data_IF_431973744122
#
_entry.id   IF_431973744122
#
_cell.length_a   1.000
_cell.length_b   1.000
_cell.length_c   1.000
_cell.angle_alpha   90.00
_cell.angle_beta   90.00
_cell.angle_gamma   90.00
#
_symmetry.space_group_name_H-M   'P 1'
#
loop_
_entity.id
_entity.type
_entity.pdbx_description
1 polymer ?
#
# COMPACT_ATOMS: atom_id res chain seq x y z
N UNK A 1 5.90 14.32 9.30
CA UNK A 1 4.89 15.02 8.43
C UNK A 1 3.83 15.74 8.59
N UNK A 2 3.17 16.60 8.18
CA UNK A 2 2.05 17.63 8.25
C UNK A 2 1.19 17.64 6.79
N UNK A 3 -0.07 16.93 7.23
CA UNK A 3 -1.20 16.86 6.02
C UNK A 3 -2.09 17.60 6.21
N UNK A 4 -2.97 18.78 5.65
CA UNK A 4 -3.84 19.57 5.65
C UNK A 4 -4.81 19.37 4.23
N UNK A 5 -6.12 18.61 4.88
CA UNK A 5 -7.44 18.46 3.83
C UNK A 5 -7.92 18.79 3.80
N UNK A 6 -8.83 18.85 2.72
CA UNK A 6 -9.93 20.20 2.25
C UNK A 6 -10.89 18.81 1.16
N UNK A 7 -12.44 18.78 1.91
CA UNK A 7 -13.36 18.34 0.81
C UNK A 7 -14.38 19.06 1.11
N UNK A 8 -14.26 19.76 -0.68
CA UNK A 8 -15.50 20.39 -0.96
C UNK A 8 -17.02 19.70 -1.70
N UNK A 9 -18.45 20.03 -1.29
CA UNK A 9 -19.18 19.45 -1.92
C UNK A 9 -19.38 20.18 -3.37
N UNK A 10 -18.99 19.61 -4.88
CA UNK A 10 -19.68 20.95 -5.70
C UNK A 10 -20.78 20.67 -6.13
N UNK A 11 -21.63 19.60 -5.83
CA UNK A 11 -22.67 18.93 -5.86
C UNK A 11 -23.60 18.04 -5.19
N UNK A 12 -24.51 17.49 -5.26
CA UNK A 12 -25.00 16.54 -4.74
C UNK A 12 -24.61 15.09 -5.09
N UNK A 13 -23.78 14.95 -6.08
CA UNK A 13 -23.21 13.73 -6.59
C UNK A 13 -21.59 13.60 -6.70
N UNK A 14 -20.87 14.87 -6.53
CA UNK A 14 -19.74 15.41 -7.07
C UNK A 14 -18.97 16.29 -5.91
N UNK A 15 -18.15 15.48 -5.16
CA UNK A 15 -17.03 16.05 -3.92
C UNK A 15 -15.90 16.14 -4.66
N UNK A 16 -14.69 17.24 -4.83
CA UNK A 16 -13.77 17.41 -4.75
C UNK A 16 -12.81 17.41 -3.23
N UNK A 17 -11.61 16.87 -3.37
CA UNK A 17 -10.85 16.19 -2.55
C UNK A 17 -9.43 16.99 -2.81
N UNK A 18 -8.56 17.66 -2.05
CA UNK A 18 -7.94 18.63 -1.93
C UNK A 18 -6.65 18.08 -0.77
N UNK A 19 -5.55 17.54 -0.69
CA UNK A 19 -4.64 17.51 0.22
C UNK A 19 -3.44 17.97 0.03
N UNK A 20 -2.70 18.70 0.87
CA UNK A 20 -1.38 18.83 0.93
C UNK A 20 -0.86 18.30 1.60
N UNK A 21 0.85 18.10 1.84
CA UNK A 21 1.73 17.45 2.13
C UNK A 21 2.94 18.42 2.67
N UNK A 22 3.46 18.00 3.67
CA UNK A 22 4.95 18.11 3.50
C UNK A 22 5.86 17.15 2.60
N UNK A 23 6.64 17.78 2.02
CA UNK A 23 7.24 16.96 0.85
C UNK A 23 6.99 16.30 -0.12
N UNK A 24 7.87 16.02 -1.44
CA UNK A 24 7.73 16.24 -2.64
C UNK A 24 8.56 14.91 -3.24
N UNK A 25 9.78 14.76 -2.76
CA UNK A 25 10.88 14.21 -3.24
C UNK A 25 11.04 12.57 -3.27
N UNK A 26 9.85 11.84 -2.56
CA UNK A 26 9.46 10.27 -2.27
C UNK A 26 8.49 10.12 -2.25
N UNK A 27 7.89 9.18 -3.68
CA UNK A 27 6.63 9.21 -3.92
C UNK A 27 6.00 8.16 -2.71
N UNK A 28 6.99 7.43 -1.72
CA UNK A 28 6.92 6.06 -0.75
C UNK A 28 7.17 6.83 0.50
N UNK A 29 6.77 8.56 0.80
CA UNK A 29 7.22 8.97 2.22
C UNK A 29 6.89 10.22 2.06
N UNK A 30 5.76 10.74 2.89
CA UNK A 30 5.68 12.11 3.11
C UNK A 30 6.74 12.65 4.39
N UNK A 31 7.81 12.11 5.10
CA UNK A 31 8.29 12.29 6.25
C UNK A 31 9.10 13.62 5.58
N UNK A 32 9.46 14.34 6.69
CA UNK A 32 10.72 15.38 6.64
C UNK A 32 11.91 14.69 7.87
N UNK A 33 13.49 15.35 7.52
CA UNK A 33 14.25 15.13 8.52
C UNK A 33 14.08 16.67 9.14
N UNK A 34 14.34 16.61 10.65
CA UNK A 34 14.38 17.55 10.85
C UNK A 34 16.10 17.52 11.66
N UNK A 35 16.42 19.26 11.31
CA UNK A 35 17.75 19.16 11.36
C UNK A 35 18.35 19.63 10.11
N UNK A 36 17.90 19.83 9.53
CA UNK A 36 18.42 20.09 7.86
C UNK A 36 18.83 21.72 7.99
N UNK A 37 19.84 22.14 8.66
CA UNK A 37 20.32 23.66 8.36
C UNK A 37 19.55 24.44 8.76
N UNK A 38 18.42 23.86 8.95
CA UNK A 38 17.60 25.21 9.45
C UNK A 38 16.78 25.56 8.17
N UNK A 39 16.97 24.79 6.77
CA UNK A 39 16.04 24.90 5.71
C UNK A 39 14.99 25.17 5.75
N UNK A 40 14.09 25.85 5.15
CA UNK A 40 12.76 25.49 4.98
C UNK A 40 12.29 23.74 4.46
N UNK A 41 10.96 24.24 4.51
CA UNK A 41 10.75 22.69 4.09
C UNK A 41 9.82 22.83 3.03
N UNK A 42 9.53 21.88 2.80
CA UNK A 42 8.85 21.49 1.27
C UNK A 42 7.40 21.05 2.01
N UNK A 43 6.59 22.13 0.52
CA UNK A 43 5.15 21.81 0.51
C UNK A 43 4.33 21.73 -0.77
N UNK A 44 3.18 20.63 -1.09
CA UNK A 44 2.65 20.41 -2.25
C UNK A 44 1.68 19.78 -2.12
N UNK A 45 1.18 19.29 -3.15
CA UNK A 45 -0.13 18.40 -3.39
C UNK A 45 0.19 17.25 -3.48
N UNK A 46 -0.85 16.27 -2.36
CA UNK A 46 -0.74 14.88 -2.37
C UNK A 46 -1.70 14.35 -2.71
N UNK A 47 -3.03 14.79 -2.73
CA UNK A 47 -4.09 14.16 -3.43
C UNK A 47 -4.61 15.52 -4.09
N UNK A 48 -5.11 15.38 -5.45
CA UNK A 48 -6.27 16.21 -5.74
C UNK A 48 -7.55 15.24 -7.01
N UNK A 49 -8.65 15.18 -6.55
CA UNK A 49 -9.46 14.26 -7.44
C UNK A 49 -10.78 14.36 -7.05
N UNK A 50 -11.37 14.27 -8.12
CA UNK A 50 -13.24 14.04 -7.51
C UNK A 50 -13.35 12.82 -7.82
N UNK A 51 -14.76 12.75 -6.16
CA UNK A 51 -15.49 11.62 -5.84
C UNK A 51 -16.77 11.60 -6.58
N UNK A 52 -17.09 10.80 -8.09
CA UNK A 52 -18.37 11.31 -8.49
C UNK A 52 -19.15 10.12 -7.98
N UNK A 53 -20.07 10.32 -7.29
CA UNK A 53 -20.94 8.98 -6.50
C UNK A 53 -22.28 9.20 -7.78
N UNK A 54 -21.95 8.02 -8.47
CA UNK A 54 -22.83 7.79 -9.83
C UNK A 54 -24.45 7.26 -9.37
N UNK A 55 -24.18 6.26 -8.56
CA UNK A 55 -25.47 6.04 -7.04
C UNK A 55 -24.83 5.58 -6.00
N UNK A 56 -25.84 4.93 -5.39
CA UNK A 56 -25.33 4.29 -3.78
C UNK A 56 -24.58 3.06 -3.91
N UNK A 57 -24.18 2.47 -5.05
CA UNK A 57 -23.43 1.37 -5.35
C UNK A 57 -21.99 1.36 -6.28
N UNK A 58 -21.75 3.06 -6.56
CA UNK A 58 -20.99 2.90 -7.90
C UNK A 58 -20.60 4.61 -7.26
N UNK A 59 -19.09 4.51 -7.66
CA UNK A 59 -18.57 6.11 -7.56
C UNK A 59 -17.34 5.98 -8.36
N UNK A 60 -16.76 6.83 -8.60
CA UNK A 60 -15.86 6.90 -9.85
C UNK A 60 -14.77 8.47 -8.82
N UNK A 61 -13.51 8.07 -9.17
CA UNK A 61 -12.23 8.84 -8.22
C UNK A 61 -11.73 9.11 -9.92
N UNK A 62 -11.66 10.32 -9.91
CA UNK A 62 -10.48 11.16 -11.10
C UNK A 62 -9.85 11.84 -10.72
N UNK A 63 -8.14 11.92 -11.15
CA UNK A 63 -6.93 12.62 -10.32
C UNK A 63 -6.41 12.28 -9.91
N UNK A 64 -5.00 12.64 -8.37
CA UNK A 64 -4.21 12.03 -7.70
C UNK A 64 -4.91 11.78 -6.43
N UNK A 65 -5.12 10.48 -6.60
CA UNK A 65 -6.23 10.20 -5.60
C UNK A 65 -5.50 9.30 -4.74
N UNK A 66 -5.62 9.22 -3.16
CA UNK A 66 -5.68 7.50 -2.25
C UNK A 66 -5.72 6.73 -2.75
N UNK A 67 -4.48 5.69 -2.56
CA UNK A 67 -4.41 4.02 -3.31
C UNK A 67 -5.88 3.99 -3.23
N UNK A 68 -6.48 3.29 -4.36
CA UNK A 68 -8.24 3.33 -4.60
C UNK A 68 -8.20 1.34 -4.16
N UNK A 69 -7.12 0.76 -4.48
CA UNK A 69 -7.45 -0.98 -4.06
C UNK A 69 -7.14 -1.46 -2.50
N UNK A 70 -7.75 -2.12 -2.27
CA UNK A 70 -7.85 -2.74 -1.01
C UNK A 70 -7.08 -3.96 -0.43
N UNK A 71 -5.95 -3.53 0.71
CA UNK A 71 -4.58 -4.32 0.83
C UNK A 71 -5.15 -5.29 2.19
N UNK A 72 -5.14 -6.05 2.25
CA UNK A 72 -5.26 -7.12 3.28
C UNK A 72 -4.43 -7.10 4.47
N UNK A 73 -5.29 -6.74 5.80
CA UNK A 73 -5.08 -6.14 6.78
C UNK A 73 -4.52 -5.06 6.92
N UNK A 74 -4.14 -4.11 5.80
CA UNK A 74 -3.47 -2.71 6.05
C UNK A 74 -2.36 -3.06 5.06
N UNK A 75 -1.98 -4.42 4.84
CA UNK A 75 -0.42 -4.83 4.59
C UNK A 75 0.30 -3.69 3.48
N UNK A 76 1.61 -4.08 2.99
CA UNK A 76 2.04 -2.98 1.83
C UNK A 76 3.02 -4.35 1.59
N UNK A 77 2.82 -5.28 1.03
CA UNK A 77 2.90 -6.27 0.36
C UNK A 77 3.25 -5.90 -1.39
N UNK A 78 2.52 -5.49 -2.12
CA UNK A 78 1.93 -5.12 -3.30
C UNK A 78 2.56 -3.39 -3.37
N UNK A 79 1.53 -2.38 -2.44
CA UNK A 79 1.69 -1.53 -2.30
C UNK A 79 1.92 -0.29 -1.29
N UNK A 80 2.87 0.43 -1.11
CA UNK A 80 2.76 1.50 -0.19
C UNK A 80 1.75 1.94 0.10
N UNK A 81 1.39 2.18 1.46
CA UNK A 81 0.39 3.10 2.08
C UNK A 81 0.25 4.47 1.73
N UNK A 82 1.62 5.05 1.49
CA UNK A 82 1.71 6.58 1.16
C UNK A 82 1.61 7.04 -0.20
N UNK A 83 1.17 5.74 -1.05
CA UNK A 83 1.29 5.94 -2.61
C UNK A 83 0.41 7.16 -2.89
N UNK A 84 0.07 7.62 -3.84
CA UNK A 84 -1.30 8.43 -4.58
C UNK A 84 -1.36 8.44 -5.77
N UNK A 85 -1.71 7.57 -6.78
CA UNK A 85 -1.98 6.91 -7.90
C UNK A 85 -2.20 8.41 -8.80
N UNK A 86 -2.31 8.69 -9.47
CA UNK A 86 -2.98 9.24 -10.57
C UNK A 86 -3.78 8.58 -12.03
N UNK A 87 -5.40 9.31 -12.26
CA UNK A 87 -5.34 8.43 -12.95
C UNK A 87 -7.23 8.57 -13.05
N UNK A 88 -8.00 7.25 -13.46
CA UNK A 88 -9.54 7.06 -13.76
C UNK A 88 -10.03 5.85 -12.49
N UNK A 89 -10.35 5.60 -11.44
CA UNK A 89 -10.54 4.23 -10.99
C UNK A 89 -12.53 4.65 -10.56
N UNK A 90 -13.12 3.17 -10.87
CA UNK A 90 -14.42 3.26 -10.98
C UNK A 90 -14.63 2.29 -9.54
N UNK A 91 -15.03 2.45 -8.50
CA UNK A 91 -15.46 1.40 -7.46
C UNK A 91 -17.23 0.75 -7.82
N UNK A 92 -17.43 -0.33 -7.26
CA UNK A 92 -18.59 -0.88 -7.65
C UNK A 92 -18.71 -1.89 -6.36
N UNK A 93 -19.68 -1.52 -5.36
CA UNK A 93 -20.15 -2.57 -4.25
C UNK A 93 -21.49 -2.47 -3.81
N UNK A 94 -21.65 -3.92 -3.16
CA UNK A 94 -22.83 -3.95 -2.76
C UNK A 94 -22.62 -4.69 -0.65
N UNK A 95 -23.16 -4.70 -0.03
CA UNK A 95 -23.31 -5.53 1.08
C UNK A 95 -22.18 -6.41 0.94
N UNK A 96 -22.53 -7.74 -0.46
CA UNK A 96 -21.56 -8.78 -0.27
C UNK A 96 -20.72 -8.51 -1.60
N UNK A 97 -20.81 -8.15 -2.63
CA UNK A 97 -19.53 -7.77 -3.45
C UNK A 97 -18.72 -6.72 -3.58
N UNK A 98 -17.71 -6.46 -4.08
CA UNK A 98 -17.31 -5.34 -4.41
C UNK A 98 -16.39 -5.88 -5.98
N UNK A 99 -16.00 -4.59 -7.04
CA UNK A 99 -15.36 -4.65 -7.50
C UNK A 99 -14.81 -3.50 -7.82
N UNK A 100 -13.34 -2.84 -7.52
CA UNK A 100 -12.45 -1.37 -7.85
C UNK A 100 -11.74 -1.95 -9.40
N UNK A 101 -12.13 -1.23 -10.14
CA UNK A 101 -11.32 -0.93 -11.81
C UNK A 101 -11.20 0.43 -12.54
N UNK A 102 -9.66 0.23 -12.64
CA UNK A 102 -9.14 1.33 -13.54
C UNK A 102 -7.98 1.22 -14.20
N UNK A 103 -7.38 2.46 -14.61
CA UNK A 103 -6.40 2.73 -15.27
C UNK A 103 -5.75 4.21 -14.67
N UNK A 104 -4.29 3.72 -14.06
CA UNK A 104 -3.51 4.84 -13.57
C UNK A 104 -2.01 5.15 -14.66
N UNK A 105 -2.01 6.33 -14.35
CA UNK A 105 -0.57 6.63 -15.29
C UNK A 105 0.67 6.40 -14.19
N UNK A 106 1.52 5.24 -14.68
CA UNK A 106 2.50 5.44 -13.84
C UNK A 106 3.57 6.36 -14.01
N UNK A 107 4.20 6.49 -15.18
CA UNK A 107 5.16 7.61 -15.80
C UNK A 107 4.90 8.21 -17.19
N UNK A 108 4.92 9.75 -17.64
CA UNK A 108 4.83 9.90 -18.70
C UNK A 108 6.27 10.54 -18.65
N UNK A 109 6.66 9.99 -20.14
CA UNK A 109 7.62 10.37 -20.85
C UNK A 109 7.48 11.09 -22.48
N UNK A 110 8.78 11.56 -23.14
CA UNK A 110 8.34 11.54 -24.59
C UNK A 110 8.64 10.50 -25.17
N UNK A 111 9.10 9.51 -24.93
CA UNK A 111 9.40 8.07 -25.68
C UNK A 111 8.66 7.19 -25.46
N UNK A 112 8.41 7.36 -23.73
CA UNK A 112 7.74 5.93 -22.95
C UNK A 112 6.43 6.26 -21.90
N UNK A 113 5.33 5.55 -22.55
CA UNK A 113 4.62 6.41 -20.88
C UNK A 113 3.95 4.99 -20.75
N UNK A 114 4.56 4.86 -19.48
CA UNK A 114 3.80 3.24 -18.55
C UNK A 114 2.48 3.81 -17.86
N UNK A 115 1.38 2.91 -18.08
CA UNK A 115 0.44 3.02 -17.20
C UNK A 115 -0.08 1.68 -16.22
N UNK A 116 -0.90 1.77 -15.74
CA UNK A 116 -1.15 0.69 -14.80
C UNK A 116 -2.60 0.29 -15.14
N UNK A 117 -3.27 -0.80 -15.33
CA UNK A 117 -4.33 -0.79 -15.77
C UNK A 117 -4.61 -2.04 -14.30
N UNK A 118 -5.59 -1.81 -13.61
CA UNK A 118 -5.80 -2.50 -12.23
C UNK A 118 -7.43 -3.14 -12.61
N UNK A 119 -8.10 -4.59 -11.91
CA UNK A 119 -8.76 -4.79 -11.77
C UNK A 119 -8.52 -5.91 -10.50
N UNK A 120 -9.77 -5.43 -9.64
CA UNK A 120 -9.77 -5.96 -7.90
C UNK A 120 -11.33 -6.41 -8.52
N UNK A 121 -11.32 -7.68 -7.65
CA UNK A 121 -12.95 -8.33 -6.80
C UNK A 121 -13.06 -8.94 -6.08
N UNK A 122 -14.30 -9.32 -5.32
CA UNK A 122 -14.54 -10.01 -4.39
C UNK A 122 -15.91 -9.74 -3.48
N UNK A 123 -15.68 -10.69 -2.18
CA UNK A 123 -17.10 -10.83 -1.54
C UNK A 123 -16.82 -11.00 -0.15
N UNK A 124 -17.45 -10.10 0.22
CA UNK A 124 -17.81 -10.50 1.89
C UNK A 124 -18.74 -11.11 2.58
N UNK A 125 -18.33 -11.68 3.41
CA UNK A 125 -19.28 -12.79 4.50
C UNK A 125 -19.37 -12.68 5.54
N UNK A 126 -20.33 -13.18 6.33
CA UNK A 126 -20.72 -13.73 7.94
C UNK A 126 -20.89 -14.54 8.08
N UNK A 127 -19.98 -15.21 8.77
CA UNK A 127 -19.84 -16.61 9.51
C UNK A 127 -21.43 -16.49 10.73
N UNK A 128 -21.53 -18.49 10.79
CA UNK A 128 -22.81 -18.15 11.95
C UNK A 128 -22.19 -17.50 13.73
N UNK A 129 -21.05 -17.72 13.75
CA UNK A 129 -20.44 -16.88 15.08
C UNK A 129 -20.15 -15.38 14.63
N UNK A 130 -20.97 -14.47 14.14
CA UNK A 130 -20.77 -13.15 13.17
C UNK A 130 -19.45 -12.92 12.83
N UNK A 131 -18.68 -14.21 12.49
CA UNK A 131 -17.29 -13.69 12.14
C UNK A 131 -17.12 -13.14 10.59
N UNK A 132 -16.47 -11.81 10.42
CA UNK A 132 -16.60 -11.58 8.75
C UNK A 132 -15.50 -12.14 8.18
N UNK A 133 -15.14 -12.36 6.90
CA UNK A 133 -14.76 -12.87 6.18
C UNK A 133 -14.64 -12.32 4.55
N UNK A 134 -13.76 -11.48 4.43
CA UNK A 134 -13.38 -10.96 3.17
C UNK A 134 -12.32 -11.69 1.88
N UNK A 135 -12.95 -12.45 1.09
CA UNK A 135 -11.91 -13.09 0.16
C UNK A 135 -12.07 -12.26 -1.41
N UNK A 136 -11.18 -12.11 -1.85
CA UNK A 136 -10.60 -10.94 -2.87
C UNK A 136 -9.63 -11.85 -3.81
N UNK A 137 -9.76 -11.14 -5.46
CA UNK A 137 -8.48 -11.51 -5.93
C UNK A 137 -8.94 -10.42 -6.79
N UNK A 138 -7.00 -10.00 -7.87
CA UNK A 138 -6.57 -8.51 -8.07
C UNK A 138 -5.76 -9.26 -9.30
N UNK A 139 -6.11 -8.22 -10.56
CA UNK A 139 -4.89 -8.43 -11.52
C UNK A 139 -4.80 -6.84 -11.79
N UNK A 140 -3.34 -6.57 -12.12
CA UNK A 140 -2.37 -5.34 -11.86
C UNK A 140 -1.64 -5.92 -13.04
N UNK A 141 -1.93 -4.81 -14.24
CA UNK A 141 -1.13 -5.27 -15.75
C UNK A 141 -0.44 -3.57 -15.60
N UNK A 142 0.70 -3.55 -15.69
CA UNK A 142 1.82 -2.26 -15.95
C UNK A 142 1.81 -2.62 -17.37
N UNK A 143 1.65 -1.87 -18.18
CA UNK A 143 2.18 -1.52 -19.62
C UNK A 143 3.38 -1.29 -19.63
N UNK A 144 4.23 -1.71 -20.75
CA UNK A 144 5.45 -1.10 -21.45
C UNK A 144 6.49 -1.12 -19.79
N UNK A 145 6.95 -1.94 -19.07
CA UNK A 145 7.74 -2.30 -18.01
C UNK A 145 9.29 -2.26 -18.26
N UNK A 146 8.87 -4.23 -19.32
CA UNK A 146 10.59 -4.62 -19.84
C UNK A 146 10.65 -3.40 -20.84
N UNK A 147 12.49 -3.03 -20.65
CA UNK A 147 12.95 -2.47 -21.44
C UNK A 147 13.23 -1.27 -20.93
N UNK A 148 12.56 -0.81 -19.90
CA UNK A 148 12.20 0.93 -19.41
C UNK A 148 13.42 1.02 -18.02
N UNK A 149 13.45 1.93 -17.92
CA UNK A 149 14.38 2.45 -16.86
C UNK A 149 13.11 1.94 -15.28
N UNK A 150 13.55 1.72 -14.38
CA UNK A 150 12.96 1.34 -12.90
C UNK A 150 12.38 3.07 -12.77
N UNK A 151 11.32 2.75 -12.61
CA UNK A 151 9.98 4.19 -12.44
C UNK A 151 10.43 4.89 -11.44
N UNK A 152 11.63 4.49 -10.20
CA UNK A 152 12.40 5.39 -8.84
C UNK A 152 13.60 4.77 -9.07
N UNK A 153 13.60 3.74 -8.50
CA UNK A 153 14.57 2.86 -8.34
C UNK A 153 14.65 1.45 -8.59
N UNK A 154 15.31 0.39 -8.95
CA UNK A 154 15.08 -0.79 -9.31
C UNK A 154 14.60 -1.89 -7.34
N UNK A 155 15.08 -1.59 -6.77
CA UNK A 155 14.57 -2.21 -5.51
C UNK A 155 14.53 -3.42 -5.45
N UNK A 156 15.52 -4.00 -6.21
CA UNK A 156 15.80 -5.81 -6.02
C UNK A 156 15.33 -6.31 -7.57
N UNK A 157 14.24 -5.62 -7.83
CA UNK A 157 14.03 -5.89 -10.00
C UNK A 157 15.00 -6.12 -10.40
N UNK A 158 14.85 -7.30 -11.04
CA UNK A 158 16.16 -7.55 -12.41
C UNK A 158 16.06 -7.00 -13.06
N UNK A 159 17.17 -6.31 -13.48
CA UNK A 159 17.63 -5.60 -14.65
C UNK A 159 18.47 -6.29 -16.00
N UNK A 160 18.39 -5.70 -17.41
CA UNK A 160 19.45 -6.15 -18.06
C UNK A 160 20.64 -5.48 -17.72
N UNK A 161 21.28 -5.25 -19.02
CA UNK A 161 23.03 -5.23 -19.13
C UNK A 161 22.82 -3.50 -19.29
N UNK A 162 21.96 -3.07 -19.56
CA UNK A 162 22.14 -1.61 -20.24
C UNK A 162 20.81 -0.96 -18.71
N UNK A 163 20.50 -1.73 -17.40
CA UNK A 163 19.64 -1.24 -16.46
C UNK A 163 18.32 -1.02 -16.27
N UNK A 164 17.81 -1.29 -17.32
CA UNK A 164 16.62 -1.59 -17.67
C UNK A 164 15.46 -3.07 -17.16
N UNK A 165 14.25 -2.95 -16.66
CA UNK A 165 13.83 -3.96 -16.24
C UNK A 165 13.77 -5.07 -17.45
N UNK A 166 14.36 -6.19 -16.86
CA UNK A 166 14.34 -7.48 -17.53
C UNK A 166 12.96 -7.94 -17.56
N UNK A 167 11.90 -7.94 -16.87
CA UNK A 167 10.57 -8.73 -17.27
C UNK A 167 9.23 -7.39 -17.58
N UNK A 168 8.59 -7.65 -17.56
CA UNK A 168 6.93 -7.35 -17.56
C UNK A 168 6.47 -7.59 -16.38
N UNK A 169 5.43 -6.91 -16.05
CA UNK A 169 4.79 -7.17 -14.78
C UNK A 169 3.01 -7.28 -15.53
N UNK A 170 2.88 -8.64 -15.03
CA UNK A 170 0.81 -8.49 -14.98
C UNK A 170 1.20 -9.34 -13.63
N UNK A 171 0.37 -8.91 -12.46
CA UNK A 171 0.52 -9.29 -11.29
C UNK A 171 -0.56 -10.00 -10.87
N UNK A 172 -0.92 -10.94 -10.09
CA UNK A 172 -2.20 -11.87 -9.98
C UNK A 172 -1.95 -11.67 -8.32
N UNK A 173 -3.20 -11.52 -7.74
CA UNK A 173 -3.52 -11.26 -6.11
C UNK A 173 -4.27 -12.28 -5.74
N UNK A 174 -4.35 -13.18 -5.02
CA UNK A 174 -5.06 -13.69 -4.63
C UNK A 174 -5.64 -13.20 -2.48
N UNK A 175 -6.44 -12.91 -2.13
CA UNK A 175 -6.43 -12.51 -0.33
C UNK A 175 -7.38 -13.19 0.18
N UNK A 176 -7.40 -13.19 1.79
CA UNK A 176 -8.24 -13.24 1.85
C UNK A 176 -8.28 -12.60 3.77
N UNK A 177 -8.87 -11.85 4.21
CA UNK A 177 -9.39 -10.93 5.50
C UNK A 177 -10.29 -11.57 6.38
N UNK A 178 -10.03 -12.31 7.90
CA UNK A 178 -10.45 -12.12 8.32
C UNK A 178 -10.83 -11.61 9.86
N UNK A 179 -11.72 -11.25 10.08
CA UNK A 179 -12.53 -9.96 11.54
C UNK A 179 -13.71 -11.10 12.51
N UNK A 180 -12.95 -10.99 13.90
CA UNK A 180 -13.43 -11.57 14.60
C UNK A 180 -13.50 -10.40 16.26
N UNK A 181 -14.41 -10.95 17.30
CA UNK A 181 -14.06 -10.33 18.24
C UNK A 181 -13.65 -11.52 19.50
N UNK A 182 -12.42 -11.40 19.87
CA UNK A 182 -11.74 -12.32 20.97
C UNK A 182 -11.51 -11.72 22.41
N UNK A 183 -12.39 -12.37 23.09
CA UNK A 183 -12.10 -11.79 24.45
C UNK A 183 -12.25 -10.51 24.63
N UNK A 184 -13.58 -9.75 23.75
CA UNK A 184 -13.88 -8.58 23.84
C UNK A 184 -12.77 -7.17 22.68
N UNK A 185 -11.98 -7.88 22.38
CA UNK A 185 -10.70 -7.18 21.65
C UNK A 185 -11.28 -7.47 20.05
N UNK A 186 -10.88 -6.46 18.83
CA UNK A 186 -11.18 -6.94 17.93
C UNK A 186 -9.84 -7.94 16.93
N UNK A 187 -9.89 -8.88 16.28
CA UNK A 187 -9.03 -9.91 16.38
C UNK A 187 -9.42 -9.64 14.40
N UNK A 188 -8.40 -9.70 13.55
CA UNK A 188 -7.90 -9.55 11.95
C UNK A 188 -6.27 -10.16 11.84
N UNK A 189 -6.92 -11.47 10.79
CA UNK A 189 -5.91 -11.76 10.06
C UNK A 189 -6.48 -12.01 8.85
N UNK A 190 -5.61 -11.93 8.32
CA UNK A 190 -4.91 -11.59 6.55
C UNK A 190 -4.07 -13.22 6.25
N UNK A 191 -4.35 -13.19 4.96
CA UNK A 191 -2.87 -13.93 3.89
C UNK A 191 -3.01 -12.89 2.75
N UNK A 192 -2.06 -13.00 1.76
CA UNK A 192 -1.91 -12.16 0.72
C UNK A 192 -0.94 -12.81 -0.30
N UNK A 193 -1.41 -13.19 -1.39
CA UNK A 193 -0.39 -14.23 -1.99
C UNK A 193 -0.33 -13.39 -3.67
N UNK A 194 0.84 -13.38 -4.02
CA UNK A 194 0.70 -12.80 -5.19
C UNK A 194 1.73 -13.56 -5.99
N UNK A 195 1.58 -13.27 -7.48
CA UNK A 195 2.49 -13.98 -8.87
C UNK A 195 2.25 -12.88 -9.60
N UNK A 196 3.46 -12.83 -10.56
CA UNK A 196 4.14 -12.18 -11.37
C UNK A 196 3.84 -12.68 -12.56
N UNK A 197 2.94 -12.95 -13.64
CA UNK A 197 2.85 -14.09 -15.16
C UNK A 197 4.12 -13.76 -16.30
N UNK A 198 4.91 -12.51 -15.74
CA UNK A 198 5.33 -12.04 -16.59
C UNK A 198 7.33 -12.58 -16.52
N UNK A 199 7.23 -12.54 -15.42
CA UNK A 199 8.80 -13.37 -15.11
C UNK A 199 8.56 -14.41 -15.08
N UNK A 200 9.68 -15.43 -15.16
CA UNK A 200 9.95 -17.17 -15.39
C UNK A 200 10.22 -17.88 -14.35
N UNK A 201 10.64 -16.68 -12.60
CA UNK A 201 11.05 -17.31 -12.13
C UNK A 201 11.15 -16.28 -10.73
N UNK A 202 11.52 -16.28 -9.32
CA UNK A 202 11.65 -15.57 -8.67
C UNK A 202 10.31 -13.94 -8.34
N UNK A 203 8.92 -15.10 -9.15
CA UNK A 203 7.88 -14.11 -9.38
C UNK A 203 6.88 -13.88 -8.25
N UNK A 204 7.04 -14.26 -7.26
CA UNK A 204 5.73 -14.78 -6.23
C UNK A 204 6.35 -13.92 -4.87
N UNK A 205 4.99 -13.54 -4.43
CA UNK A 205 4.94 -12.92 -2.72
C UNK A 205 4.02 -13.47 -2.09
N UNK A 206 4.66 -13.45 -0.59
CA UNK A 206 3.31 -13.92 -0.05
C UNK A 206 3.32 -12.54 1.39
N UNK A 207 2.38 -12.66 1.97
CA UNK A 207 2.19 -12.24 3.45
C UNK A 207 0.93 -12.63 4.20
N UNK A 208 0.91 -12.64 5.70
CA UNK A 208 0.56 -13.51 6.37
C UNK A 208 0.30 -12.54 7.75
N UNK A 209 -0.41 -12.66 8.36
CA UNK A 209 -0.68 -11.30 9.72
C UNK A 209 -1.88 -11.42 10.61
N UNK A 210 -1.34 -11.00 11.88
CA UNK A 210 -2.63 -11.05 12.61
C UNK A 210 -2.68 -9.26 13.65
N UNK A 211 -3.45 -9.01 13.67
CA UNK A 211 -3.81 -7.87 14.63
C UNK A 211 -5.13 -7.75 15.71
N UNK A 212 -4.20 -7.26 16.92
CA UNK A 212 -5.11 -7.90 17.89
C UNK A 212 -5.48 -6.80 19.12
N UNK A 213 -6.68 -6.36 18.87
CA UNK A 213 -7.09 -5.05 19.51
C UNK A 213 -7.52 -3.70 18.77
N UNK A 214 -7.00 -2.16 19.38
CA UNK A 214 -7.42 -1.32 18.40
C UNK A 214 -6.91 -0.30 19.89
N UNK A 215 -5.68 0.61 19.04
CA UNK A 215 -5.31 1.93 19.59
C UNK A 215 -5.95 3.27 19.65
N UNK A 216 -7.32 2.85 18.86
CA UNK A 216 -7.82 4.37 18.48
C UNK A 216 -8.78 5.31 19.49
N UNK A 217 -8.77 4.26 20.87
CA UNK A 217 -9.23 5.49 22.20
C UNK A 217 -8.03 5.47 23.36
N UNK A 218 -8.38 6.00 23.89
CA UNK A 218 -7.79 6.65 25.19
C UNK A 218 -7.25 4.53 26.05
N UNK A 219 -6.19 4.74 26.37
CA UNK A 219 -6.01 3.09 26.90
C UNK A 219 -5.53 2.56 25.88
N UNK A 220 -6.75 2.29 24.48
CA UNK A 220 -6.62 1.62 23.74
C UNK A 220 -5.35 0.75 22.85
N UNK A 221 -5.02 -0.48 23.37
CA UNK A 221 -3.99 -1.31 23.02
C UNK A 221 -4.07 -1.70 21.97
N UNK A 222 -3.33 -2.15 20.93
CA UNK A 222 -3.13 -2.88 19.85
C UNK A 222 -1.93 -3.34 19.34
N UNK A 223 -1.36 -4.87 19.09
CA UNK A 223 -0.62 -5.49 18.55
C UNK A 223 -0.53 -6.55 17.15
N UNK A 224 -0.10 -6.14 16.47
CA UNK A 224 0.26 -6.30 15.31
C UNK A 224 1.32 -7.57 14.84
N UNK A 225 1.43 -8.79 14.18
CA UNK A 225 2.48 -9.21 13.63
C UNK A 225 1.98 -9.34 12.49
N UNK A 226 3.25 -9.55 11.26
CA UNK A 226 2.72 -10.03 9.72
C UNK A 226 4.16 -10.24 9.55
N UNK A 227 4.45 -11.37 8.41
CA UNK A 227 5.46 -11.86 7.97
C UNK A 227 4.98 -11.73 6.41
N UNK A 228 6.25 -11.33 6.03
CA UNK A 228 6.91 -10.87 4.19
C UNK A 228 7.51 -11.66 3.79
N UNK A 229 7.17 -11.89 2.68
CA UNK A 229 8.01 -13.14 1.44
C UNK A 229 8.26 -12.80 0.24
N UNK A 230 8.86 -11.86 -0.37
CA UNK A 230 8.80 -11.57 -1.65
C UNK A 230 9.82 -11.80 -2.38
N UNK A 231 9.92 -12.54 -4.18
CA UNK A 231 10.68 -12.93 -4.34
C UNK A 231 11.05 -11.73 -5.20
N UNK A 232 12.16 -11.46 -6.41
CA UNK A 232 13.39 -10.99 -7.07
C UNK A 232 12.00 -9.52 -7.88
N UNK A 233 11.12 -10.40 -8.47
CA UNK A 233 10.30 -9.85 -9.92
C UNK A 233 8.77 -9.99 -9.57
N UNK A 234 8.41 -10.61 -8.03
CA UNK A 234 7.00 -10.73 -7.95
C UNK A 234 5.94 -9.66 -7.90
N UNK A 235 6.99 -8.50 -7.75
CA UNK A 235 6.16 -7.04 -7.65
C UNK A 235 7.39 -6.03 -7.83
N UNK A 236 6.46 -4.50 -8.53
CA UNK A 236 7.67 -3.55 -8.82
C UNK A 236 8.03 -3.19 -7.48
N UNK A 237 9.45 -3.43 -6.83
CA UNK A 237 9.75 -2.84 -5.64
C UNK A 237 10.01 -0.97 -5.13
N UNK A 238 9.74 -0.70 -6.21
CA UNK A 238 9.41 1.00 -6.80
C UNK A 238 8.11 1.09 -5.58
N UNK A 239 7.60 0.75 -5.74
CA UNK A 239 6.16 0.73 -4.30
C UNK A 239 6.13 -0.42 -3.94
N UNK A 240 6.44 -0.86 -3.13
CA UNK A 240 6.31 -1.92 -2.21
C UNK A 240 6.82 -1.20 -0.80
N UNK A 241 6.49 -1.69 0.30
CA UNK A 241 7.01 -0.61 1.36
C UNK A 241 8.54 -0.17 1.21
N UNK A 242 8.55 0.59 1.93
CA UNK A 242 9.93 1.84 1.78
C UNK A 242 10.54 1.29 3.20
N UNK A 243 9.74 0.73 4.28
CA UNK A 243 10.40 0.67 5.23
C UNK A 243 10.63 -1.00 5.68
N UNK A 244 10.25 -1.61 5.02
CA UNK A 244 10.67 -3.18 4.55
C UNK A 244 11.83 -3.31 4.10
N UNK A 245 12.95 -4.30 4.44
CA UNK A 245 14.17 -4.65 4.20
C UNK A 245 14.61 -3.40 3.06
N UNK A 246 14.43 -2.16 3.41
CA UNK A 246 15.15 -0.40 3.12
C UNK A 246 14.05 -0.51 1.87
N UNK A 247 13.09 -1.03 1.42
CA UNK A 247 12.13 -0.85 0.24
C UNK A 247 12.19 -2.01 -0.77
N UNK A 248 13.40 -3.08 -0.71
CA UNK A 248 13.81 -3.83 -1.62
C UNK A 248 12.89 -5.26 -1.69
N UNK A 249 12.59 -6.09 -2.90
CA UNK A 249 12.09 -7.46 -3.18
C UNK A 249 13.16 -7.55 -3.03
N UNK A 250 12.99 -9.34 -3.20
CA UNK A 250 14.56 -10.37 -3.07
C UNK A 250 14.36 -9.70 -1.52
N UNK A 251 13.70 -10.48 -0.66
CA UNK A 251 13.60 -10.16 0.54
C UNK A 251 12.75 -10.86 1.75
N UNK A 252 12.34 -11.04 2.80
CA UNK A 252 11.40 -11.36 3.80
C UNK A 252 11.82 -11.19 4.88
N UNK A 253 10.87 -11.53 5.74
CA UNK A 253 10.99 -10.84 7.14
C UNK A 253 9.62 -10.40 8.20
N UNK A 254 10.13 -10.28 9.56
CA UNK A 254 9.08 -10.23 10.21
C UNK A 254 8.64 -8.70 10.59
N UNK A 255 7.05 -8.17 10.52
CA UNK A 255 6.85 -6.77 11.35
C UNK A 255 6.13 -7.15 12.68
N UNK A 256 6.37 -6.44 13.41
CA UNK A 256 6.06 -6.47 15.51
C UNK A 256 5.79 -5.17 15.85
N UNK A 257 4.58 -4.90 16.13
CA UNK A 257 3.97 -3.29 16.24
C UNK A 257 2.98 -3.68 17.35
N UNK A 258 3.43 -2.52 18.44
CA UNK A 258 2.54 -2.51 19.07
C UNK A 258 2.44 -0.73 19.69
N UNK A 259 0.89 -0.55 19.46
CA UNK A 259 0.64 1.08 19.36
C UNK A 259 -0.61 1.05 20.85
N UNK A 260 -0.37 2.05 21.29
CA UNK A 260 -1.23 2.42 23.11
C UNK A 260 -1.69 3.78 22.22
N UNK A 261 -2.68 4.10 22.88
CA UNK A 261 -3.83 5.39 22.66
C UNK A 261 -3.72 6.29 24.21
N UNK A 262 -2.90 7.29 23.88
CA UNK A 262 -2.64 8.11 24.99
C UNK A 262 -3.49 9.20 25.27
N UNK A 263 -3.82 9.26 24.41
CA UNK A 263 -5.68 10.47 24.67
C UNK A 263 -6.38 10.00 23.37
N UNK A 264 -7.64 10.64 23.55
CA UNK A 264 -8.37 10.80 22.43
C UNK A 264 -7.60 11.64 21.51
N UNK A 265 -7.56 10.90 19.81
CA UNK A 265 -6.65 11.30 18.89
C UNK A 265 -5.26 11.38 19.32
N UNK A 266 -4.64 11.01 19.93
CA UNK A 266 -3.17 10.96 20.51
C UNK A 266 -2.72 9.37 20.68
N UNK A 267 -1.81 8.84 19.59
CA UNK A 267 -1.52 7.62 20.04
C UNK A 267 0.41 7.25 20.04
N UNK A 268 0.70 6.54 20.23
CA UNK A 268 2.22 5.71 20.47
C UNK A 268 1.83 4.60 19.61
N UNK A 269 3.24 4.32 18.61
CA UNK A 269 3.65 2.86 18.22
C UNK A 269 4.64 2.74 18.65
N UNK A 270 5.30 1.70 18.71
CA UNK A 270 6.62 0.88 18.26
C UNK A 270 6.52 0.19 17.47
N UNK A 271 7.44 0.19 16.41
CA UNK A 271 7.45 -1.30 15.30
C UNK A 271 8.97 -1.71 15.34
N UNK A 272 9.01 -2.61 15.24
CA UNK A 272 10.48 -3.69 14.57
C UNK A 272 10.29 -4.26 13.60
N UNK A 273 11.19 -4.29 13.11
CA UNK A 273 11.08 -4.64 11.80
C UNK A 273 13.02 -5.58 11.47
N UNK A 274 12.53 -6.68 11.33
CA UNK A 274 13.46 -8.03 10.95
C UNK A 274 13.77 -8.79 10.01
N UNK A 275 14.54 -8.10 8.90
CA UNK A 275 14.46 -8.64 7.86
C UNK A 275 15.80 -9.01 6.85
N UNK A 276 15.57 -9.44 5.77
CA UNK A 276 16.31 -9.53 5.21
C UNK A 276 16.23 -9.40 3.34
N UNK A 277 17.20 -9.03 2.93
CA UNK A 277 17.36 -9.05 1.28
C UNK A 277 18.81 -9.31 1.01
N UNK A 278 18.42 -9.40 -0.59
CA UNK A 278 19.26 -10.45 -1.59
C UNK A 278 19.46 -11.42 -1.59
N UNK A 279 18.55 -12.06 -1.50
CA UNK A 279 18.73 -13.54 -1.14
C UNK A 279 18.50 -14.35 -2.10
N UNK A 280 18.32 -13.67 -3.57
CA UNK A 280 18.75 -14.81 -4.73
C UNK A 280 20.26 -14.84 -5.27
N UNK A 281 21.19 -13.83 -3.98
CA UNK A 281 22.37 -13.32 -4.99
C UNK A 281 23.31 -14.20 -3.98
N UNK A 282 23.13 -15.06 -3.18
CA UNK A 282 23.71 -16.11 -2.09
C UNK A 282 24.34 -15.48 -0.92
N UNK A 283 24.34 -14.22 -1.19
CA UNK A 283 24.71 -12.99 0.29
C UNK A 283 23.54 -12.42 0.35
N UNK A 284 22.57 -12.96 1.62
CA UNK A 284 21.65 -11.62 1.83
C UNK A 284 22.32 -10.89 2.90
N UNK A 285 21.76 -9.85 2.87
CA UNK A 285 22.09 -8.19 3.92
C UNK A 285 20.47 -8.84 4.93
N UNK A 286 21.11 -8.14 6.33
CA UNK A 286 20.12 -8.16 7.44
C UNK A 286 19.75 -6.77 7.36
N UNK A 287 18.26 -6.43 7.60
CA UNK A 287 18.23 -5.78 8.30
C UNK A 287 17.33 -5.36 8.82
N UNK A 288 17.42 -4.72 9.78
CA UNK A 288 16.81 -4.53 11.18
C UNK A 288 16.33 -2.88 11.48
N UNK A 289 15.11 -2.54 11.69
CA UNK A 289 15.03 -1.38 11.87
C UNK A 289 13.97 -1.19 13.23
N UNK A 290 14.41 -0.31 14.39
CA UNK A 290 13.26 0.06 15.07
C UNK A 290 12.49 1.51 15.04
N UNK A 291 11.43 1.56 14.50
CA UNK A 291 10.39 2.84 14.67
C UNK A 291 9.90 3.29 15.94
N UNK A 292 10.01 4.46 16.52
CA UNK A 292 8.91 4.87 17.59
C UNK A 292 8.24 6.04 17.11
N UNK A 293 6.77 6.32 16.86
CA UNK A 293 5.87 7.21 16.67
C UNK A 293 4.99 8.01 17.36
N UNK A 294 4.84 8.96 17.56
CA UNK A 294 4.05 9.89 17.94
C UNK A 294 3.02 10.50 16.83
N UNK A 295 1.28 10.56 16.80
CA UNK A 295 0.67 10.24 15.83
C UNK A 295 -0.32 10.96 16.77
N UNK A 296 -0.36 12.68 16.13
CA UNK A 296 -1.54 13.28 16.21
C UNK A 296 -2.68 13.55 15.08
N UNK A 297 -4.22 13.43 15.69
CA UNK A 297 -5.21 13.90 14.64
C UNK A 297 -5.65 14.88 15.36
N UNK A 298 -6.48 15.97 14.36
CA UNK A 298 -7.38 17.54 14.88
C UNK A 298 -7.94 17.41 13.51
#
# INVERSE_FOLDING_TARGET
>A
MLRLGMKSKVNSSIIFVLRFVSVLQDQLSSNQTIGDNFSGKDFGIGRSYIDWKINKNANIYAGKMKLPWIRPGGGSLLWDGDLNPEGIVMFISNERLFMNTGVTVIERSSDNSTSLFSFQSGGNFTLENSAKVKLGYSVFKYNHAKGNQPFYKSKGNTLDDLGNYLNDYTIFELFAEYKHELYGMPLTAHLDWLKNNEASDQNTAYSAGIKLGTSSKKHGREFSYTYHDTEKDAVIGAFSDSDFAGGATDSKGHFIRARYGLMENVRVSGTFIISKYGLASGSAIDYNRMQLDLEMKF
#
